data_IF_699861590067
#
_entry.id   IF_699861590067
#
_cell.length_a   1.000
_cell.length_b   1.000
_cell.length_c   1.000
_cell.angle_alpha   90.00
_cell.angle_beta   90.00
_cell.angle_gamma   90.00
#
_symmetry.space_group_name_H-M   'P 1'
#
loop_
_entity.id
_entity.type
_entity.pdbx_description
1 polymer ?
#
# COMPACT_ATOMS: atom_id res chain seq x y z
N UNK A 1 -23.32 7.91 -6.58
CA UNK A 1 -22.40 7.14 -6.96
C UNK A 1 -21.13 6.87 -5.74
N UNK A 2 -20.70 5.86 -5.41
CA UNK A 2 -19.89 5.20 -4.77
C UNK A 2 -18.97 4.36 -5.35
N UNK A 3 -18.20 6.08 -5.40
CA UNK A 3 -16.65 5.65 -6.10
C UNK A 3 -15.84 5.05 -4.87
N UNK A 4 -15.59 3.55 -5.08
CA UNK A 4 -14.81 2.94 -4.58
C UNK A 4 -13.26 4.10 -4.60
N UNK A 5 -12.96 5.05 -3.64
CA UNK A 5 -12.18 5.38 -3.36
C UNK A 5 -10.78 4.54 -3.12
N UNK A 6 -10.17 3.80 -4.19
CA UNK A 6 -8.91 3.21 -3.89
C UNK A 6 -8.07 3.82 -2.57
N UNK A 7 -8.29 3.24 -1.32
CA UNK A 7 -7.33 3.84 -0.32
C UNK A 7 -6.01 4.21 -1.42
N UNK A 8 -4.97 5.29 -0.78
CA UNK A 8 -3.50 5.59 -0.72
C UNK A 8 -2.98 4.73 0.37
N UNK A 9 -1.39 4.53 0.00
CA UNK A 9 -0.59 3.91 0.91
C UNK A 9 -0.48 4.72 2.09
N UNK A 10 -0.78 6.30 1.83
CA UNK A 10 -0.72 7.11 2.99
C UNK A 10 -2.12 7.02 3.85
N UNK A 11 -3.38 6.61 3.50
CA UNK A 11 -4.39 6.31 4.12
C UNK A 11 -4.55 5.20 4.66
N UNK A 12 -3.72 4.18 3.94
CA UNK A 12 -4.17 2.36 5.07
C UNK A 12 -2.94 3.13 6.01
N UNK A 13 -1.86 3.10 6.15
CA UNK A 13 -0.54 3.34 6.51
C UNK A 13 -0.25 4.56 7.54
N UNK A 14 -0.68 5.85 6.92
CA UNK A 14 -0.59 7.03 7.58
C UNK A 14 1.14 7.28 7.62
N UNK A 15 1.53 7.75 8.58
CA UNK A 15 3.44 8.26 8.45
C UNK A 15 4.46 6.99 7.80
N UNK A 16 3.48 5.79 8.45
CA UNK A 16 4.79 4.78 7.79
C UNK A 16 4.68 4.33 6.19
N UNK A 17 3.97 5.02 5.47
CA UNK A 17 3.75 5.23 4.05
C UNK A 17 5.13 5.70 3.63
N UNK A 18 5.74 6.57 4.15
CA UNK A 18 7.05 7.00 3.56
C UNK A 18 8.12 6.30 3.89
N UNK A 19 8.08 4.92 5.07
CA UNK A 19 9.31 3.96 5.02
C UNK A 19 9.49 3.40 4.08
N UNK A 20 8.18 2.79 2.93
CA UNK A 20 8.08 2.16 1.97
C UNK A 20 8.81 3.10 0.27
N UNK A 21 9.43 4.18 0.41
CA UNK A 21 10.16 4.85 -0.13
C UNK A 21 11.23 4.28 -1.00
N UNK A 22 11.74 3.77 -0.32
CA UNK A 22 13.06 2.83 -0.21
C UNK A 22 12.64 1.78 -1.49
N UNK A 23 11.42 0.65 -1.25
CA UNK A 23 11.21 -0.25 -2.46
C UNK A 23 10.61 0.71 -3.27
N UNK A 24 10.37 1.57 -3.88
CA UNK A 24 9.39 2.96 -4.52
C UNK A 24 8.52 2.64 -4.73
N UNK A 25 7.52 2.41 -3.55
CA UNK A 25 6.44 3.04 -3.46
C UNK A 25 6.06 3.98 -2.69
N UNK A 26 5.45 5.10 -3.36
CA UNK A 26 4.90 6.50 -2.76
C UNK A 26 3.96 6.60 -1.82
N UNK A 27 3.67 7.33 -0.87
CA UNK A 27 2.59 7.66 -0.01
C UNK A 27 1.22 7.69 -0.74
N UNK A 28 1.09 8.08 -1.73
CA UNK A 28 -0.06 8.55 -2.59
C UNK A 28 0.00 7.47 -3.73
N UNK A 29 0.76 6.46 -3.93
CA UNK A 29 0.01 5.22 -4.93
C UNK A 29 -0.87 4.97 -4.26
N UNK A 30 -1.80 4.00 -5.34
CA UNK A 30 -2.75 3.04 -4.34
C UNK A 30 -1.88 1.60 -4.21
N UNK A 31 -2.73 0.77 -3.30
CA UNK A 31 -2.64 0.11 -2.48
C UNK A 31 -1.92 -1.22 -3.63
N UNK A 32 -2.87 -1.51 -4.45
CA UNK A 32 -2.71 -2.43 -5.80
C UNK A 32 -1.07 -2.07 -6.04
N UNK A 33 -1.09 -1.21 -6.52
CA UNK A 33 0.25 -0.67 -7.45
C UNK A 33 1.40 -0.43 -6.29
N UNK A 34 1.14 -0.80 -4.85
CA UNK A 34 2.02 -0.80 -3.82
C UNK A 34 2.70 -2.01 -3.63
N UNK A 35 1.49 -3.40 -3.53
CA UNK A 35 1.97 -4.37 -3.52
C UNK A 35 2.41 -4.92 -4.51
N UNK A 36 2.03 -4.43 -5.63
CA UNK A 36 2.76 -4.78 -6.71
C UNK A 36 4.54 -4.24 -6.88
N UNK A 37 4.56 -3.64 -6.38
CA UNK A 37 6.21 -2.43 -6.31
C UNK A 37 6.89 -3.47 -5.72
N UNK A 38 5.72 -4.03 -4.55
CA UNK A 38 6.95 -4.46 -3.15
C UNK A 38 7.19 -6.30 -3.68
N UNK A 39 6.22 -6.76 -4.16
CA UNK A 39 6.80 -8.15 -4.53
C UNK A 39 7.85 -8.23 -5.39
N UNK A 40 8.02 -7.34 -5.92
CA UNK A 40 9.28 -7.70 -6.77
C UNK A 40 10.85 -7.78 -6.03
N UNK A 41 10.43 -7.25 -4.65
CA UNK A 41 11.62 -6.56 -3.92
C UNK A 41 11.77 -6.71 -2.30
N UNK A 42 10.55 -7.38 -1.53
CA UNK A 42 9.86 -7.38 -0.39
C UNK A 42 8.45 -7.88 -0.72
N UNK A 43 8.29 -9.26 -0.72
CA UNK A 43 7.45 -9.73 -1.16
C UNK A 43 6.53 -9.69 0.27
N UNK A 44 7.12 -10.13 1.40
CA UNK A 44 6.63 -10.16 2.94
C UNK A 44 6.20 -8.64 3.52
N UNK A 45 6.48 -7.81 2.97
CA UNK A 45 6.10 -6.13 2.82
C UNK A 45 4.44 -5.97 2.19
N UNK A 46 4.84 -6.98 0.89
CA UNK A 46 3.43 -7.20 0.07
C UNK A 46 2.52 -8.07 0.91
N UNK A 47 2.77 -8.94 1.32
CA UNK A 47 2.00 -9.81 1.70
C UNK A 47 1.21 -8.68 3.39
N UNK A 48 2.18 -8.52 3.72
CA UNK A 48 1.90 -7.41 4.76
C UNK A 48 0.61 -6.42 4.44
N UNK A 49 1.18 -5.37 3.75
CA UNK A 49 0.05 -4.91 3.40
C UNK A 49 -1.41 -4.99 2.32
N UNK A 50 -1.38 -6.03 2.03
CA UNK A 50 -2.55 -6.53 1.40
C UNK A 50 -3.73 -7.07 3.03
N UNK A 51 -2.79 -7.95 3.64
CA UNK A 51 -3.40 -8.56 5.13
C UNK A 51 -3.85 -7.08 6.02
N UNK A 52 -3.42 -5.48 5.72
CA UNK A 52 -3.69 -4.44 6.47
C UNK A 52 -5.07 -4.20 5.58
N UNK A 53 -4.62 -3.57 4.79
CA UNK A 53 -5.76 -3.27 3.44
C UNK A 53 -7.30 -4.36 3.47
N UNK A 54 -6.84 -5.95 3.91
CA UNK A 54 -8.44 -6.22 3.38
C UNK A 54 -8.73 -6.64 5.69
N UNK A 55 -8.04 -6.25 6.62
CA UNK A 55 -8.87 -5.67 8.24
C UNK A 55 -9.28 -4.06 8.06
N UNK A 56 -9.54 -3.54 7.17
CA UNK A 56 -9.57 -2.16 6.88
C UNK A 56 -11.61 -1.52 5.97
N UNK A 57 -11.19 -2.75 5.01
CA UNK A 57 -12.64 -3.17 4.53
C UNK A 57 -13.57 -3.79 5.01
#
# INVERSE_FOLDING_TARGET
MYGVLMASVLELLGPHAYGLWKYGVGPTDDIEAAIAKLKAKAPHLAKFLSEVAQQRL
#
